data_IF_985656827690
#
_entry.id   IF_985656827690
#
_cell.length_a   1.000
_cell.length_b   1.000
_cell.length_c   1.000
_cell.angle_alpha   90.00
_cell.angle_beta   90.00
_cell.angle_gamma   90.00
#
_symmetry.space_group_name_H-M   'P 1'
#
loop_
_entity.id
_entity.type
_entity.pdbx_description
1 polymer ?
#
# COMPACT_ATOMS: atom_id res chain seq x y z
N UNK A 1 -4.74 -7.33 40.99
CA UNK A 1 -4.68 -6.56 39.36
C UNK A 1 -3.57 -5.81 39.55
N UNK A 2 -2.60 -6.01 39.44
CA UNK A 2 -1.55 -4.64 39.50
C UNK A 2 -1.41 -3.40 38.42
N UNK A 3 -1.71 -2.34 39.35
CA UNK A 3 -2.04 -0.93 38.70
C UNK A 3 -1.44 -0.44 37.95
N UNK A 4 0.11 -1.33 37.82
CA UNK A 4 1.06 -0.67 36.58
C UNK A 4 0.56 -1.75 35.29
N UNK A 5 -0.04 -2.83 35.55
CA UNK A 5 -0.82 -3.77 34.35
C UNK A 5 -1.84 -2.82 33.66
N UNK A 6 -2.89 -2.55 34.44
CA UNK A 6 -3.97 -1.48 33.81
C UNK A 6 -3.65 -0.20 33.19
N UNK A 7 -2.40 0.42 34.17
CA UNK A 7 -2.15 1.90 33.08
C UNK A 7 -1.03 1.40 32.25
N UNK A 8 -0.06 0.02 31.94
CA UNK A 8 0.35 -0.23 30.37
C UNK A 8 -1.15 -0.52 29.78
N UNK A 9 -2.01 -1.17 29.95
CA UNK A 9 -3.17 -2.01 29.19
C UNK A 9 -3.83 -0.44 28.50
N UNK A 10 -3.68 0.32 29.71
CA UNK A 10 -4.96 1.58 29.14
C UNK A 10 -4.11 2.63 28.22
N UNK A 11 -2.95 2.89 28.47
CA UNK A 11 -1.99 3.23 27.34
C UNK A 11 -1.47 2.58 26.10
N UNK A 12 -1.33 1.12 26.37
CA UNK A 12 -1.18 0.70 24.92
C UNK A 12 -2.51 0.50 24.20
N UNK A 13 -3.61 0.70 24.54
CA UNK A 13 -5.26 0.91 23.97
C UNK A 13 -5.21 2.26 23.34
N UNK A 14 -5.05 3.01 24.75
CA UNK A 14 -4.75 4.43 23.71
C UNK A 14 -3.97 5.24 22.63
N UNK A 15 -3.03 4.41 22.37
CA UNK A 15 -2.38 4.18 21.34
C UNK A 15 -2.68 3.47 20.33
N UNK A 16 -2.99 2.59 20.46
CA UNK A 16 -3.83 1.64 19.35
C UNK A 16 -5.09 2.41 18.65
N UNK A 17 -5.55 3.26 20.04
CA UNK A 17 -7.04 4.07 19.42
C UNK A 17 -6.14 5.43 18.84
N UNK A 18 -5.77 6.08 19.07
CA UNK A 18 -4.75 7.03 18.52
C UNK A 18 -3.91 6.77 17.00
N UNK A 19 -3.20 5.65 16.76
CA UNK A 19 -2.59 5.29 15.72
C UNK A 19 -4.16 4.94 14.53
N UNK A 20 -5.08 4.01 14.69
CA UNK A 20 -5.96 3.49 14.19
C UNK A 20 -6.66 5.08 13.87
N UNK A 21 -6.70 6.21 14.63
CA UNK A 21 -7.51 7.49 14.66
C UNK A 21 -6.95 7.83 13.54
N UNK A 22 -5.76 8.32 13.82
CA UNK A 22 -5.02 8.86 12.49
C UNK A 22 -4.96 8.12 11.02
N UNK A 23 -4.91 6.89 11.26
CA UNK A 23 -4.91 5.97 9.52
C UNK A 23 -6.54 6.42 9.66
N UNK A 24 -7.17 5.90 10.55
CA UNK A 24 -8.74 6.12 10.00
C UNK A 24 -9.25 7.84 9.20
N UNK A 25 -8.58 8.52 10.03
CA UNK A 25 -8.86 10.31 9.83
C UNK A 25 -8.14 10.25 8.30
N UNK A 26 -6.68 9.49 7.88
CA UNK A 26 -6.49 10.08 6.53
C UNK A 26 -7.16 9.03 5.61
N UNK A 27 -7.46 7.74 5.51
CA UNK A 27 -8.54 7.22 4.87
C UNK A 27 -10.06 7.83 4.62
N UNK A 28 -10.19 8.51 5.63
CA UNK A 28 -11.44 8.82 5.40
C UNK A 28 -11.97 10.10 5.08
N UNK A 29 -10.07 10.77 5.28
CA UNK A 29 -10.68 12.43 4.29
C UNK A 29 -10.36 12.26 2.53
N UNK A 30 -10.06 11.12 1.96
CA UNK A 30 -10.19 10.59 0.43
C UNK A 30 -11.99 10.60 0.41
N UNK A 31 -12.51 9.55 1.25
CA UNK A 31 -13.96 9.34 0.77
C UNK A 31 -15.01 10.81 0.56
N UNK A 32 -14.39 11.52 2.06
CA UNK A 32 -14.48 13.02 2.63
C UNK A 32 -14.88 13.76 1.30
N UNK A 33 -13.49 14.29 1.17
CA UNK A 33 -13.64 15.05 -0.65
C UNK A 33 -14.05 14.75 -1.66
N UNK A 34 -14.54 13.40 -1.83
CA UNK A 34 -15.21 12.98 -2.76
C UNK A 34 -16.83 12.79 -2.23
N UNK A 35 -17.08 13.05 -1.26
CA UNK A 35 -18.53 13.16 -1.00
C UNK A 35 -18.54 14.98 -1.13
N UNK A 36 -17.75 15.85 -0.57
CA UNK A 36 -17.82 16.64 -0.60
C UNK A 36 -18.07 17.53 -2.12
N UNK A 37 -17.25 17.32 -3.07
CA UNK A 37 -17.60 17.37 -4.94
C UNK A 37 -18.67 16.86 -5.48
N UNK A 38 -19.29 16.18 -4.22
CA UNK A 38 -21.03 15.52 -5.11
C UNK A 38 -21.63 16.55 -4.74
N UNK A 39 -21.62 17.25 -3.33
CA UNK A 39 -22.35 17.76 -2.85
C UNK A 39 -22.23 19.32 -3.33
N UNK A 40 -21.37 19.92 -3.53
CA UNK A 40 -21.01 21.22 -4.30
C UNK A 40 -21.16 21.50 -5.55
N UNK A 41 -21.43 20.42 -6.09
CA UNK A 41 -22.26 20.64 -7.76
C UNK A 41 -23.80 20.96 -7.63
N UNK A 42 -24.08 21.09 -6.74
CA UNK A 42 -25.91 21.95 -6.50
C UNK A 42 -26.34 22.27 -5.61
N UNK A 43 -25.30 23.81 -5.16
CA UNK A 43 -25.98 24.98 -4.70
C UNK A 43 -24.79 25.61 -4.41
N UNK A 44 -24.71 26.61 -4.89
CA UNK A 44 -23.92 27.94 -4.45
C UNK A 44 -24.84 28.49 -3.63
N UNK A 45 -24.20 28.96 -2.33
CA UNK A 45 -25.35 29.91 -0.99
C UNK A 45 -25.57 29.11 -0.11
N UNK A 46 -25.16 28.94 0.33
CA UNK A 46 -25.54 29.13 2.04
C UNK A 46 -24.08 29.21 2.89
N UNK A 47 -24.02 30.05 4.07
CA UNK A 47 -22.78 30.81 4.55
C UNK A 47 -22.56 29.59 5.59
N UNK A 48 -21.53 29.15 5.58
CA UNK A 48 -21.47 27.80 6.55
C UNK A 48 -21.01 28.46 8.03
N UNK A 49 -21.86 29.05 8.84
CA UNK A 49 -21.99 29.22 10.25
C UNK A 49 -20.48 28.26 10.88
N UNK A 50 -19.24 28.86 11.44
CA UNK A 50 -18.88 28.17 12.36
C UNK A 50 -19.15 27.19 13.23
N UNK A 51 -19.24 25.40 13.06
CA UNK A 51 -19.55 24.95 14.09
C UNK A 51 -18.66 24.75 15.06
N UNK A 52 -18.49 24.86 16.63
CA UNK A 52 -17.52 24.69 17.60
C UNK A 52 -16.23 23.91 17.29
N UNK A 53 -15.21 23.92 17.40
CA UNK A 53 -14.01 22.86 16.67
C UNK A 53 -14.05 21.93 18.21
N UNK A 54 -14.67 20.47 17.96
CA UNK A 54 -14.53 19.75 19.03
C UNK A 54 -13.15 19.34 19.65
N UNK A 55 -13.52 18.92 20.51
CA UNK A 55 -12.35 18.08 21.58
C UNK A 55 -11.26 17.77 20.42
N UNK A 56 -11.53 17.07 19.75
CA UNK A 56 -10.83 16.03 18.31
C UNK A 56 -10.40 17.04 17.83
N UNK A 57 -10.65 18.10 17.27
CA UNK A 57 -10.27 19.02 15.86
C UNK A 57 -8.66 19.82 17.35
N UNK A 58 -9.03 20.00 18.24
CA UNK A 58 -8.51 20.93 19.20
C UNK A 58 -6.87 19.67 19.34
N UNK A 59 -7.31 18.42 19.73
CA UNK A 59 -6.18 17.45 19.59
C UNK A 59 -5.63 17.18 18.19
N UNK A 60 -6.32 16.98 17.29
CA UNK A 60 -5.64 16.97 15.70
C UNK A 60 -4.58 18.25 15.27
N UNK A 61 -4.93 19.17 16.05
CA UNK A 61 -4.25 20.63 16.10
C UNK A 61 -2.67 20.84 16.17
N UNK A 62 -3.10 20.34 17.92
CA UNK A 62 -1.49 19.99 18.24
C UNK A 62 -1.13 19.29 17.73
N UNK A 63 -1.23 17.66 17.56
CA UNK A 63 -0.56 16.22 16.75
C UNK A 63 -0.19 17.33 15.77
N UNK A 64 -0.75 17.89 14.90
CA UNK A 64 -0.10 18.46 13.62
C UNK A 64 0.99 19.38 13.70
N UNK A 65 0.60 20.35 15.04
CA UNK A 65 2.22 21.11 15.26
C UNK A 65 3.51 20.22 16.16
N UNK A 66 2.94 19.25 16.14
CA UNK A 66 3.80 17.91 16.95
C UNK A 66 4.48 17.46 15.98
N UNK A 67 4.15 17.23 15.05
CA UNK A 67 4.77 16.05 13.92
C UNK A 67 5.30 17.35 12.72
N UNK A 68 4.79 18.60 12.68
CA UNK A 68 5.73 19.47 12.00
C UNK A 68 6.82 19.83 12.69
N UNK A 69 6.65 20.05 13.91
CA UNK A 69 8.20 20.15 14.96
C UNK A 69 9.20 18.94 14.58
N UNK A 70 8.55 18.02 14.64
CA UNK A 70 9.39 16.55 14.74
C UNK A 70 10.03 16.68 13.30
N UNK A 71 9.33 16.66 12.44
CA UNK A 71 9.80 16.78 10.57
C UNK A 71 10.75 18.17 10.14
N UNK A 72 10.87 19.19 11.29
CA UNK A 72 11.50 20.26 10.99
C UNK A 72 12.83 19.95 11.62
N UNK A 73 12.81 19.50 12.68
CA UNK A 73 13.78 18.57 13.54
C UNK A 73 15.08 17.78 12.48
N UNK A 74 14.23 16.86 12.02
CA UNK A 74 14.63 16.10 10.89
C UNK A 74 14.98 15.91 9.97
N UNK A 75 15.13 17.25 9.17
CA UNK A 75 15.19 17.60 7.68
C UNK A 75 16.14 16.79 7.17
N UNK A 76 15.80 15.55 6.15
CA UNK A 76 16.76 14.67 5.79
C UNK A 76 17.47 15.84 5.01
N UNK A 77 18.94 15.54 5.40
CA UNK A 77 19.97 16.48 4.82
C UNK A 77 20.52 15.83 2.98
N UNK A 78 19.86 14.80 2.71
CA UNK A 78 19.37 14.43 1.12
C UNK A 78 18.18 14.78 0.52
N UNK A 79 18.86 16.21 -0.48
CA UNK A 79 17.42 16.17 -0.90
C UNK A 79 16.83 14.48 -2.00
N UNK A 80 17.82 14.17 -2.36
CA UNK A 80 17.44 12.50 -2.87
C UNK A 80 16.58 12.14 -2.63
N UNK A 81 16.48 11.84 -0.99
CA UNK A 81 15.44 10.86 0.00
C UNK A 81 14.37 11.58 0.10
N UNK A 82 14.18 13.24 -0.20
CA UNK A 82 13.20 13.97 -0.03
C UNK A 82 12.08 13.48 -1.04
N UNK A 83 12.87 13.38 -2.16
CA UNK A 83 12.86 12.76 -3.45
C UNK A 83 11.90 11.78 -3.70
N UNK A 84 12.40 10.64 -3.38
CA UNK A 84 12.13 9.38 -3.45
C UNK A 84 11.10 8.97 -2.32
N UNK A 85 11.09 9.86 -1.25
CA UNK A 85 9.85 9.74 -0.79
C UNK A 85 8.57 10.27 -0.91
N UNK A 86 9.02 11.76 -1.51
CA UNK A 86 7.74 12.11 -2.37
C UNK A 86 6.70 11.35 -3.74
N UNK A 87 7.94 10.72 -4.19
CA UNK A 87 7.47 9.81 -5.17
C UNK A 87 6.72 8.86 -4.64
N UNK A 88 7.17 7.60 -4.19
CA UNK A 88 6.73 6.89 -3.20
C UNK A 88 5.18 7.46 -2.41
N UNK A 89 5.06 8.14 -2.02
CA UNK A 89 3.66 8.84 -1.68
C UNK A 89 2.67 9.40 -2.67
N UNK A 90 3.34 10.29 -3.79
CA UNK A 90 2.33 10.30 -5.48
C UNK A 90 1.61 8.98 -5.65
N UNK A 91 2.63 7.88 -5.62
CA UNK A 91 2.27 6.46 -6.12
C UNK A 91 1.27 5.62 -5.16
N UNK A 92 1.33 6.03 -4.03
CA UNK A 92 0.27 5.78 -3.18
C UNK A 92 -0.78 6.65 -3.10
N UNK A 93 -1.29 8.01 -3.64
CA UNK A 93 -1.96 8.60 -4.20
C UNK A 93 -2.05 9.94 -3.03
N UNK A 94 -1.03 10.06 -2.04
CA UNK A 94 -0.79 11.09 -1.15
C UNK A 94 -0.15 12.25 -2.13
N UNK A 95 -1.16 13.28 -2.46
CA UNK A 95 -0.68 14.18 -3.78
C UNK A 95 -0.23 15.70 -2.93
N UNK A 96 -0.20 15.85 -1.42
CA UNK A 96 -0.23 17.04 -0.56
C UNK A 96 1.18 17.39 -0.50
N UNK A 97 1.88 18.67 -1.15
CA UNK A 97 2.84 19.29 -0.67
C UNK A 97 3.19 18.90 0.27
N UNK A 98 2.93 18.85 1.58
CA UNK A 98 2.98 18.21 3.38
C UNK A 98 3.08 17.18 3.21
N UNK A 99 2.84 15.85 2.47
CA UNK A 99 2.80 14.68 3.01
C UNK A 99 3.96 13.80 2.71
N UNK A 100 5.30 14.35 2.33
CA UNK A 100 6.69 13.86 2.77
C UNK A 100 7.01 14.12 4.14
N UNK A 101 6.88 15.41 4.63
CA UNK A 101 7.17 16.10 6.08
C UNK A 101 6.29 15.37 7.30
N UNK A 102 4.53 14.87 6.70
CA UNK A 102 4.24 14.19 7.97
C UNK A 102 4.41 12.77 7.67
N UNK A 103 5.25 12.82 6.73
CA UNK A 103 4.91 10.71 6.31
C UNK A 103 6.53 10.81 7.57
N UNK A 104 7.49 11.54 7.06
CA UNK A 104 8.99 11.81 8.38
C UNK A 104 8.16 12.02 9.91
N UNK A 105 7.58 13.06 9.78
CA UNK A 105 7.01 13.00 11.32
C UNK A 105 6.01 12.15 12.02
N UNK A 106 5.31 11.08 10.79
CA UNK A 106 4.81 10.00 11.83
C UNK A 106 5.94 8.75 12.03
N UNK A 107 7.34 8.27 11.51
CA UNK A 107 7.72 7.74 11.65
C UNK A 107 9.02 7.76 12.57
N UNK A 108 9.14 9.15 13.06
CA UNK A 108 9.92 9.55 14.15
C UNK A 108 8.70 9.61 15.67
N UNK A 109 7.31 9.63 15.52
CA UNK A 109 6.29 9.83 16.80
C UNK A 109 6.36 8.65 16.84
N UNK A 110 6.41 7.68 15.92
CA UNK A 110 5.84 6.29 16.17
C UNK A 110 7.16 5.58 16.71
N UNK A 111 8.34 5.80 16.62
CA UNK A 111 9.41 5.22 17.25
C UNK A 111 9.37 5.53 18.60
N UNK A 112 9.69 7.17 18.95
CA UNK A 112 9.58 7.40 20.30
C UNK A 112 8.11 7.02 21.06
N UNK A 113 7.06 7.02 20.47
CA UNK A 113 5.92 6.59 21.42
C UNK A 113 6.38 5.03 21.57
N UNK A 114 6.76 4.54 20.57
CA UNK A 114 6.66 2.74 21.10
C UNK A 114 8.23 2.87 21.97
N UNK A 115 8.81 2.96 21.78
CA UNK A 115 10.25 3.68 22.51
C UNK A 115 9.56 3.66 24.66
N UNK A 116 9.00 4.71 24.69
CA UNK A 116 8.39 5.00 25.70
C UNK A 116 7.30 4.12 26.31
N UNK A 117 6.47 3.64 25.26
CA UNK A 117 5.49 2.74 25.52
C UNK A 117 6.06 1.29 26.46
N UNK A 118 7.18 0.59 25.72
CA UNK A 118 8.30 -0.09 26.85
C UNK A 118 8.91 0.58 27.47
N UNK A 119 9.17 1.21 27.62
CA UNK A 119 9.77 2.00 29.28
C UNK A 119 9.11 2.57 30.41
N UNK A 120 7.53 2.32 30.17
CA UNK A 120 6.42 2.27 30.70
C UNK A 120 6.53 0.49 31.80
N UNK A 121 6.87 0.03 30.89
CA UNK A 121 6.90 -1.95 31.41
C UNK A 121 7.70 -1.97 32.16
N UNK A 122 7.24 -2.28 33.65
CA UNK A 122 9.00 -2.98 34.40
C UNK A 122 9.61 -3.46 34.22
N UNK A 123 10.76 -3.19 34.29
CA UNK A 123 12.19 -4.73 33.81
C UNK A 123 11.57 -5.72 34.63
N UNK A 124 10.92 -6.03 35.70
CA UNK A 124 10.67 -7.38 36.54
C UNK A 124 9.79 -7.83 36.11
N UNK A 125 8.55 -7.68 35.08
CA UNK A 125 8.15 -8.22 34.66
C UNK A 125 8.42 -8.91 33.21
N UNK A 126 9.24 -8.04 32.65
CA UNK A 126 9.88 -9.06 31.48
C UNK A 126 10.68 -9.92 31.73
N UNK A 127 10.75 -10.09 33.61
CA UNK A 127 11.96 -11.16 33.61
C UNK A 127 13.60 -11.11 33.26
N UNK A 128 13.93 -10.24 32.52
CA UNK A 128 15.32 -10.31 32.21
C UNK A 128 15.81 -9.25 33.16
N UNK A 129 17.17 -10.25 33.44
CA UNK A 129 17.74 -9.93 35.02
C UNK A 129 19.31 -8.93 34.20
N UNK A 130 19.23 -8.71 32.68
CA UNK A 130 20.63 -7.86 32.31
C UNK A 130 20.04 -7.01 31.58
N UNK A 131 20.90 -5.84 31.88
CA UNK A 131 20.68 -4.39 31.42
C UNK A 131 20.70 -4.68 29.63
N UNK A 132 22.20 -5.24 29.38
CA UNK A 132 22.33 -5.59 27.80
C UNK A 132 21.41 -6.01 26.96
N UNK A 133 20.15 -6.92 27.68
CA UNK A 133 18.84 -7.88 27.33
C UNK A 133 18.02 -6.96 27.01
N UNK A 134 17.85 -5.62 28.15
CA UNK A 134 16.58 -4.75 27.95
C UNK A 134 17.00 -3.40 26.88
N UNK A 135 18.15 -3.11 26.81
CA UNK A 135 18.76 -2.56 26.24
C UNK A 135 18.55 -3.17 24.23
N UNK A 136 18.56 -4.40 24.16
CA UNK A 136 18.36 -4.43 23.07
C UNK A 136 16.50 -4.29 22.71
N UNK A 137 15.68 -4.96 23.59
CA UNK A 137 14.31 -4.97 23.63
C UNK A 137 14.08 -3.57 23.18
N UNK A 138 14.28 -2.64 23.38
CA UNK A 138 14.38 -0.83 23.65
C UNK A 138 14.39 -0.98 22.17
N UNK A 139 15.84 -1.42 21.37
CA UNK A 139 16.10 -0.70 20.24
C UNK A 139 15.52 -1.78 18.77
N UNK A 140 14.80 -2.71 19.08
CA UNK A 140 14.25 -3.70 18.59
C UNK A 140 12.87 -3.12 18.66
N UNK A 141 12.01 -2.71 19.50
CA UNK A 141 10.79 -2.07 19.72
C UNK A 141 10.57 -0.70 19.26
N UNK A 142 11.70 0.14 19.04
CA UNK A 142 11.71 1.73 18.53
C UNK A 142 12.53 1.50 17.20
N UNK A 143 12.87 0.24 16.77
CA UNK A 143 12.79 -0.19 15.16
C UNK A 143 11.69 -0.53 14.38
N UNK A 144 11.05 -1.36 14.84
CA UNK A 144 9.70 -1.79 14.48
C UNK A 144 8.59 -0.80 14.40
N UNK A 145 8.33 0.60 15.67
CA UNK A 145 7.97 1.83 15.57
C UNK A 145 8.51 2.49 14.03
N UNK A 146 9.87 2.65 13.74
CA UNK A 146 9.93 2.95 12.75
C UNK A 146 9.72 2.37 11.39
N UNK A 147 9.51 1.46 11.49
CA UNK A 147 9.76 0.86 10.05
C UNK A 147 8.19 0.23 9.63
N UNK A 148 7.42 0.88 10.73
CA UNK A 148 5.79 0.29 10.53
C UNK A 148 5.15 1.41 9.35
N UNK A 149 5.11 2.34 9.63
CA UNK A 149 4.58 3.21 8.32
C UNK A 149 5.75 2.94 7.14
N UNK A 150 6.90 2.54 6.95
CA UNK A 150 7.19 2.17 5.79
C UNK A 150 6.58 0.96 4.83
N UNK A 151 6.74 0.06 5.91
CA UNK A 151 5.95 -1.15 5.77
C UNK A 151 4.36 -0.48 4.84
N UNK A 152 3.52 -0.11 6.17
CA UNK A 152 2.00 0.53 5.56
C UNK A 152 2.35 0.67 4.13
N UNK A 153 3.10 2.03 3.93
CA UNK A 153 3.18 2.97 2.72
C UNK A 153 3.84 2.03 1.32
N UNK A 154 4.42 0.91 1.93
CA UNK A 154 4.77 0.01 0.67
C UNK A 154 3.29 -0.87 0.27
N UNK A 155 2.28 -1.23 1.30
CA UNK A 155 1.52 -2.15 1.10
C UNK A 155 0.16 -1.37 0.39
N UNK A 156 0.32 0.32 0.46
CA UNK A 156 -0.33 1.02 0.12
C UNK A 156 -0.19 1.18 -1.26
N UNK A 157 1.10 1.33 -1.83
CA UNK A 157 1.55 1.62 -3.03
C UNK A 157 1.08 0.36 -4.03
N UNK A 158 1.00 -0.61 -3.25
CA UNK A 158 0.87 -2.11 -3.71
C UNK A 158 -0.81 -2.48 -3.97
N UNK A 159 -1.05 -1.83 -3.08
CA UNK A 159 -2.66 -1.91 -2.96
C UNK A 159 -3.31 -1.30 -4.62
N UNK A 160 -3.10 -0.05 -4.57
CA UNK A 160 -3.01 0.84 -5.21
C UNK A 160 -2.71 0.49 -6.93
N UNK A 161 -1.06 0.02 -6.89
CA UNK A 161 -0.75 -0.52 -8.32
C UNK A 161 -2.06 -1.43 -9.31
N UNK A 162 -2.25 -2.31 -8.48
CA UNK A 162 -2.88 -3.66 -8.51
C UNK A 162 -4.07 -3.31 -8.91
N UNK A 163 -4.91 -2.05 -8.12
CA UNK A 163 -6.03 -1.55 -8.67
C UNK A 163 -6.57 -0.84 -9.74
N UNK A 164 -5.18 -0.15 -10.15
CA UNK A 164 -4.78 0.46 -11.48
C UNK A 164 -4.46 -0.49 -12.70
N UNK A 165 -4.14 -1.66 -11.98
CA UNK A 165 -3.33 -2.46 -13.22
C UNK A 165 -4.81 -3.32 -13.69
N UNK A 166 -6.04 -3.84 -12.97
CA UNK A 166 -6.89 -4.34 -13.08
C UNK A 166 -8.09 -3.26 -13.82
N UNK A 167 -7.87 -2.10 -13.21
CA UNK A 167 -8.56 -0.95 -13.81
C UNK A 167 -8.50 -0.44 -15.67
N UNK A 168 -7.21 -0.52 -15.97
CA UNK A 168 -7.09 0.06 -17.30
C UNK A 168 -7.64 -1.05 -18.57
N UNK A 169 -7.21 -2.17 -18.64
CA UNK A 169 -7.88 -2.93 -19.58
C UNK A 169 -9.31 -2.32 -20.26
N UNK A 170 -10.00 -2.49 -19.15
CA UNK A 170 -11.60 -1.80 -19.38
C UNK A 170 -11.84 -0.07 -19.28
N UNK A 171 -10.88 0.58 -19.05
CA UNK A 171 -10.51 2.03 -19.68
C UNK A 171 -10.18 1.64 -20.68
N UNK A 172 -9.28 1.14 -21.43
CA UNK A 172 -8.77 0.83 -23.10
C UNK A 172 -9.95 0.46 -23.87
N UNK A 173 -10.92 -0.25 -23.33
CA UNK A 173 -11.73 -0.77 -23.85
C UNK A 173 -12.99 0.84 -24.69
N UNK A 174 -13.13 1.50 -23.43
CA UNK A 174 -14.21 2.41 -23.61
C UNK A 174 -12.98 3.55 -24.55
N UNK A 175 -12.20 3.95 -24.18
CA UNK A 175 -11.24 4.62 -24.92
C UNK A 175 -11.84 4.38 -26.32
N UNK A 176 -11.32 2.88 -26.52
CA UNK A 176 -11.24 2.50 -28.19
C UNK A 176 -12.69 3.22 -28.32
N UNK A 177 -13.92 2.65 -28.23
CA UNK A 177 -15.14 3.12 -28.33
C UNK A 177 -15.63 4.38 -28.63
N UNK A 178 -14.93 5.12 -27.76
CA UNK A 178 -15.14 6.83 -27.87
C UNK A 178 -14.31 7.38 -29.36
N UNK A 179 -13.08 6.25 -29.61
CA UNK A 179 -12.13 7.08 -30.58
C UNK A 179 -13.06 6.44 -31.83
N UNK A 180 -13.37 5.11 -32.10
CA UNK A 180 -13.74 4.43 -32.90
C UNK A 180 -15.52 5.56 -33.37
N UNK A 181 -15.86 6.17 -32.39
CA UNK A 181 -17.36 6.71 -32.58
C UNK A 181 -16.52 8.28 -32.75
N UNK A 182 -15.46 8.47 -33.29
CA UNK A 182 -14.79 9.75 -34.08
C UNK A 182 -14.74 10.81 -32.84
N UNK A 183 -14.25 10.41 -31.50
CA UNK A 183 -14.04 11.25 -30.66
C UNK A 183 -12.41 11.54 -30.78
N UNK A 184 -12.02 12.56 -30.59
CA UNK A 184 -10.22 12.75 -30.82
C UNK A 184 -9.80 12.20 -28.87
N UNK A 185 -8.63 11.75 -28.89
CA UNK A 185 -8.09 11.42 -27.88
C UNK A 185 -7.94 12.01 -26.62
N UNK A 186 -7.83 13.36 -26.32
CA UNK A 186 -8.32 13.88 -25.45
C UNK A 186 -9.68 14.18 -24.77
N UNK A 187 -10.35 13.91 -25.64
CA UNK A 187 -11.57 14.10 -25.23
C UNK A 187 -12.35 12.45 -24.81
N UNK A 188 -11.56 11.67 -25.42
CA UNK A 188 -11.77 10.40 -24.90
C UNK A 188 -11.22 9.85 -23.80
N UNK A 189 -10.24 10.43 -23.68
CA UNK A 189 -9.66 10.37 -22.00
C UNK A 189 -10.49 11.41 -20.68
N UNK A 190 -11.01 12.27 -21.32
CA UNK A 190 -11.84 12.76 -20.28
C UNK A 190 -13.05 12.70 -20.26
N UNK A 191 -13.84 11.67 -21.11
CA UNK A 191 -15.00 10.67 -20.62
C UNK A 191 -15.09 9.40 -20.21
N UNK A 192 -14.03 8.86 -20.41
CA UNK A 192 -13.29 7.62 -19.65
C UNK A 192 -12.88 7.81 -18.51
N UNK A 193 -12.40 9.20 -18.25
CA UNK A 193 -12.04 9.21 -16.92
C UNK A 193 -13.87 9.62 -15.89
N UNK A 194 -14.60 10.05 -16.69
CA UNK A 194 -16.00 10.24 -15.50
C UNK A 194 -16.41 9.20 -15.93
N UNK A 195 -16.65 8.23 -16.69
CA UNK A 195 -17.40 6.82 -17.28
C UNK A 195 -16.89 5.64 -15.83
N UNK A 196 -15.61 5.79 -15.83
CA UNK A 196 -14.91 4.53 -14.80
C UNK A 196 -14.93 5.17 -13.03
N UNK A 197 -15.22 6.35 -13.23
CA UNK A 197 -15.64 6.75 -11.64
C UNK A 197 -16.31 5.87 -10.73
N UNK A 198 -17.03 4.98 -11.24
CA UNK A 198 -17.64 4.32 -10.37
C UNK A 198 -17.04 2.98 -9.94
N UNK A 199 -16.87 2.67 -10.79
CA UNK A 199 -15.95 1.05 -10.86
C UNK A 199 -14.16 1.42 -10.94
N UNK A 200 -13.86 2.01 -11.41
CA UNK A 200 -12.29 1.89 -10.91
C UNK A 200 -11.95 3.81 -10.32
N UNK A 201 -12.28 4.14 -8.78
CA UNK A 201 -11.91 5.67 -8.60
C UNK A 201 -10.77 6.14 -9.11
N UNK A 202 -9.66 5.44 -8.27
CA UNK A 202 -7.86 5.42 -8.48
C UNK A 202 -7.53 5.69 -9.92
N UNK A 203 -8.32 4.70 -10.94
CA UNK A 203 -8.04 5.39 -12.26
C UNK A 203 -8.47 6.49 -12.95
N UNK A 204 -9.71 7.13 -12.35
CA UNK A 204 -10.90 7.90 -12.68
C UNK A 204 -10.26 9.44 -12.23
N UNK A 205 -9.54 9.27 -11.22
CA UNK A 205 -8.44 10.27 -10.66
C UNK A 205 -7.42 10.83 -11.49
N UNK A 206 -6.62 9.76 -11.62
CA UNK A 206 -5.58 9.70 -12.71
C UNK A 206 -6.00 10.28 -14.57
N UNK A 207 -6.86 9.45 -14.88
CA UNK A 207 -7.57 10.17 -16.11
C UNK A 207 -7.69 11.31 -16.01
N UNK A 208 -8.54 12.41 -15.00
CA UNK A 208 -9.10 13.56 -14.92
C UNK A 208 -7.84 14.38 -14.62
N UNK A 209 -6.46 14.19 -14.24
CA UNK A 209 -5.74 14.63 -13.62
C UNK A 209 -5.10 15.22 -15.51
N UNK A 210 -5.11 14.11 -15.98
CA UNK A 210 -4.41 14.18 -17.30
C UNK A 210 -5.02 14.79 -18.11
N UNK A 211 -6.46 14.69 -18.08
CA UNK A 211 -7.26 15.35 -18.80
C UNK A 211 -7.44 17.06 -18.35
N UNK A 212 -6.94 17.12 -17.44
CA UNK A 212 -7.27 18.33 -16.79
C UNK A 212 -5.61 19.42 -17.37
N UNK A 213 -4.32 18.71 -17.36
CA UNK A 213 -2.98 18.98 -17.54
C UNK A 213 -3.17 19.54 -19.54
N UNK A 214 -4.12 18.35 -20.03
CA UNK A 214 -4.33 18.62 -21.86
C UNK A 214 -4.87 19.82 -21.70
N UNK A 215 -6.47 20.23 -20.81
CA UNK A 215 -6.72 21.57 -21.21
C UNK A 215 -5.58 22.46 -20.85
N UNK A 216 -5.00 22.28 -19.99
CA UNK A 216 -4.03 23.62 -19.07
C UNK A 216 -3.09 24.20 -19.82
N UNK A 217 -3.02 23.57 -21.09
CA UNK A 217 -2.21 23.79 -22.42
C UNK A 217 -0.63 22.89 -22.52
N UNK A 218 -0.66 21.89 -21.22
CA UNK A 218 0.46 21.24 -21.02
C UNK A 218 0.32 20.56 -23.20
N UNK A 219 1.87 19.78 -23.12
CA UNK A 219 1.79 19.13 -24.48
C UNK A 219 1.47 17.87 -24.20
N UNK A 220 0.68 17.24 -24.95
CA UNK A 220 -0.12 16.12 -24.88
C UNK A 220 1.57 14.68 -24.72
N UNK A 221 2.16 14.79 -24.81
CA UNK A 221 3.69 14.02 -24.88
C UNK A 221 4.00 13.96 -22.85
N UNK A 222 4.36 15.51 -22.48
CA UNK A 222 4.37 15.78 -21.32
C UNK A 222 3.26 15.49 -19.81
N UNK A 223 2.12 15.33 -20.54
CA UNK A 223 0.79 15.26 -19.70
C UNK A 223 0.57 13.73 -20.19
N UNK A 224 0.66 12.78 -20.79
CA UNK A 224 0.91 11.22 -20.76
C UNK A 224 2.31 10.77 -19.79
N UNK A 225 3.83 11.19 -20.07
CA UNK A 225 4.39 10.87 -19.22
C UNK A 225 4.25 11.04 -18.19
N UNK A 226 3.87 12.16 -17.50
CA UNK A 226 3.17 12.59 -16.17
C UNK A 226 2.54 11.56 -15.68
N UNK A 227 1.49 10.93 -16.32
CA UNK A 227 0.73 9.86 -16.02
C UNK A 227 1.54 8.57 -15.68
N UNK A 228 2.01 8.09 -16.48
CA UNK A 228 3.53 7.29 -16.41
C UNK A 228 4.13 6.85 -14.94
N UNK A 229 4.81 8.28 -14.71
CA UNK A 229 4.85 8.99 -13.64
C UNK A 229 4.60 8.80 -12.04
N UNK A 230 3.25 9.45 -12.28
CA UNK A 230 2.23 8.85 -10.93
C UNK A 230 2.02 8.02 -10.94
N UNK A 231 1.79 6.86 -11.63
CA UNK A 231 1.31 5.62 -11.46
C UNK A 231 2.15 4.67 -11.54
N UNK A 232 3.34 4.81 -12.26
CA UNK A 232 4.66 3.87 -11.91
C UNK A 232 4.11 2.28 -12.12
N UNK A 233 3.46 2.51 -13.12
CA UNK A 233 3.07 1.21 -13.72
C UNK A 233 3.76 0.99 -15.04
N UNK A 234 4.13 -0.31 -15.61
CA UNK A 234 4.97 -0.69 -16.49
C UNK A 234 3.82 -0.46 -17.94
N UNK A 235 2.36 -1.23 -17.67
CA UNK A 235 1.77 -1.20 -18.63
C UNK A 235 1.26 0.00 -18.93
N UNK A 236 1.34 1.09 -18.14
CA UNK A 236 0.57 2.51 -18.55
C UNK A 236 2.08 3.29 -19.52
N UNK A 237 3.30 2.90 -18.98
CA UNK A 237 4.63 3.39 -19.43
C UNK A 237 5.08 2.73 -21.20
N UNK A 238 4.32 1.50 -21.12
CA UNK A 238 4.24 0.71 -22.26
C UNK A 238 3.09 1.83 -23.55
N UNK A 239 1.67 2.00 -22.46
CA UNK A 239 0.72 2.69 -23.55
C UNK A 239 1.28 3.90 -23.95
N UNK A 240 1.98 4.64 -23.07
CA UNK A 240 1.80 6.28 -23.24
C UNK A 240 3.21 5.89 -24.65
N UNK A 241 4.32 4.69 -24.28
CA UNK A 241 4.92 4.80 -25.71
C UNK A 241 4.35 5.14 -26.59
N UNK A 242 3.66 4.24 -26.93
CA UNK A 242 2.81 3.47 -28.19
C UNK A 242 1.70 4.53 -28.37
N UNK A 243 1.59 5.50 -27.11
CA UNK A 243 0.63 6.84 -27.60
C UNK A 243 1.28 8.21 -28.27
N UNK A 244 2.37 8.17 -27.80
CA UNK A 244 3.51 9.15 -28.23
C UNK A 244 3.89 8.71 -29.62
N UNK A 245 4.26 7.18 -29.70
CA UNK A 245 5.00 7.04 -30.80
C UNK A 245 3.46 7.09 -32.40
N UNK A 246 2.27 6.73 -31.51
CA UNK A 246 1.03 7.03 -32.74
C UNK A 246 0.94 8.03 -33.35
N UNK A 247 0.56 9.24 -32.00
CA UNK A 247 0.82 10.64 -32.54
C UNK A 247 1.62 11.62 -33.30
N UNK A 248 3.08 10.67 -33.61
CA UNK A 248 4.38 11.19 -34.42
C UNK A 248 3.86 10.44 -35.77
N UNK A 249 3.16 9.12 -35.98
CA UNK A 249 3.37 8.73 -36.96
C UNK A 249 1.86 8.67 -37.85
N UNK A 250 1.23 8.93 -37.01
CA UNK A 250 -0.56 9.07 -37.82
C UNK A 250 -1.12 7.90 -38.26
N UNK A 251 -0.62 7.05 -37.39
CA UNK A 251 -1.69 5.50 -37.54
C UNK A 251 -2.44 5.25 -36.79
N UNK A 252 -3.49 4.44 -37.03
CA UNK A 252 -4.77 4.43 -36.27
C UNK A 252 -4.82 4.51 -34.71
N UNK A 253 -5.19 5.47 -33.96
CA UNK A 253 -5.09 5.39 -32.28
C UNK A 253 -5.65 4.31 -31.66
N UNK A 254 -7.05 4.01 -32.66
CA UNK A 254 -8.00 3.31 -32.23
C UNK A 254 -7.33 1.89 -32.24
N UNK A 255 -6.89 1.58 -33.44
CA UNK A 255 -6.46 -0.08 -33.10
C UNK A 255 -4.96 -0.30 -32.69
N UNK A 256 -4.44 0.81 -32.15
CA UNK A 256 -3.26 0.78 -31.43
C UNK A 256 -3.63 0.50 -30.24
N UNK A 257 -4.57 0.75 -30.14
CA UNK A 257 -5.48 0.77 -28.48
C UNK A 257 -6.02 -0.18 -28.11
N UNK A 258 -6.46 -1.05 -29.00
CA UNK A 258 -7.49 -2.43 -29.44
C UNK A 258 -6.37 -3.46 -29.26
N UNK A 259 -5.42 -3.63 -29.70
CA UNK A 259 -4.27 -4.66 -29.47
C UNK A 259 -3.40 -4.47 -28.26
N UNK A 260 -3.57 -3.03 -27.50
CA UNK A 260 -2.52 -2.92 -26.17
C UNK A 260 -4.02 -3.61 -25.21
N UNK A 261 -4.62 -3.67 -25.29
CA UNK A 261 -5.87 -3.71 -24.21
C UNK A 261 -5.84 -5.39 -24.44
N UNK A 262 -5.94 -5.97 -25.37
CA UNK A 262 -6.19 -7.40 -26.05
C UNK A 262 -4.60 -8.09 -25.51
N UNK A 263 -3.14 -7.52 -25.69
CA UNK A 263 -1.92 -8.18 -24.89
C UNK A 263 -2.63 -8.28 -23.26
N UNK A 264 -2.78 -6.92 -22.60
CA UNK A 264 -2.87 -6.79 -21.53
C UNK A 264 -4.13 -8.37 -20.84
N UNK A 265 -4.98 -8.37 -21.67
CA UNK A 265 -6.18 -9.57 -21.24
C UNK A 265 -5.41 -10.47 -21.20
N UNK A 266 -4.26 -10.70 -22.54
CA UNK A 266 -3.18 -12.42 -23.01
C UNK A 266 -2.54 -12.39 -21.37
N UNK A 267 -1.61 -11.09 -21.27
CA UNK A 267 -0.62 -11.37 -20.02
C UNK A 267 -1.41 -11.46 -19.03
N UNK A 268 -2.33 -11.47 -18.45
CA UNK A 268 -3.16 -11.37 -17.17
C UNK A 268 -3.94 -12.94 -17.62
N UNK A 269 -3.99 -13.49 -18.33
CA UNK A 269 -4.27 -14.68 -18.62
C UNK A 269 -2.97 -15.58 -18.63
N UNK A 270 -1.89 -15.32 -19.37
CA UNK A 270 -0.62 -15.81 -19.03
C UNK A 270 0.16 -15.96 -17.23
N UNK A 271 -0.27 -14.78 -16.55
CA UNK A 271 0.12 -15.08 -15.58
C UNK A 271 -0.80 -15.25 -14.64
N UNK A 272 -1.77 -15.67 -14.70
CA UNK A 272 -2.92 -16.68 -13.96
C UNK A 272 -2.18 -17.98 -13.99
N UNK A 273 -2.44 -18.58 -15.20
CA UNK A 273 -1.58 -19.87 -15.77
C UNK A 273 -0.27 -20.14 -15.03
N UNK A 274 0.35 -19.52 -15.53
CA UNK A 274 1.69 -19.05 -14.34
C UNK A 274 1.89 -19.53 -13.14
N UNK A 275 1.01 -18.67 -12.47
CA UNK A 275 0.57 -19.31 -11.10
C UNK A 275 0.03 -20.83 -10.64
N UNK A 276 -1.04 -20.54 -11.21
CA UNK A 276 -1.66 -22.55 -11.43
C UNK A 276 0.02 -23.13 -11.66
N UNK A 277 0.49 -23.02 -12.47
CA UNK A 277 1.83 -24.15 -13.28
C UNK A 277 2.14 -24.89 -11.53
N UNK A 278 2.61 -23.12 -11.12
CA UNK A 278 3.77 -22.91 -9.56
C UNK A 278 2.67 -24.31 -8.53
N UNK A 279 1.41 -23.82 -8.61
CA UNK A 279 0.79 -25.05 -7.42
C UNK A 279 1.41 -25.98 -7.53
N UNK A 280 1.62 -27.32 -8.21
CA UNK A 280 1.89 -28.58 -7.84
C UNK A 280 3.27 -28.43 -7.14
N UNK A 281 4.05 -28.36 -7.95
CA UNK A 281 5.20 -27.93 -6.61
C UNK A 281 5.81 -27.20 -5.44
N UNK A 282 4.81 -26.68 -5.03
CA UNK A 282 4.29 -25.81 -3.63
C UNK A 282 3.39 -26.65 -2.83
N UNK A 283 2.73 -27.73 -3.44
CA UNK A 283 2.16 -28.71 -2.86
C UNK A 283 3.38 -30.06 -2.32
N UNK A 284 4.60 -30.15 -2.82
CA UNK A 284 5.44 -31.08 -2.64
C UNK A 284 6.28 -30.76 -1.38
N UNK A 285 6.61 -29.61 -1.19
CA UNK A 285 7.08 -29.31 0.18
C UNK A 285 5.58 -29.78 1.45
N UNK A 286 4.25 -29.38 1.82
CA UNK A 286 4.08 -30.18 2.59
C UNK A 286 3.61 -31.48 2.84
N UNK A 287 3.90 -32.20 1.50
CA UNK A 287 4.39 -33.80 0.94
C UNK A 287 5.38 -34.15 1.73
N UNK A 288 6.51 -33.51 1.51
CA UNK A 288 7.69 -34.50 1.71
C UNK A 288 7.77 -34.07 3.30
N UNK A 289 7.10 -32.64 3.75
CA UNK A 289 7.44 -32.59 4.90
C UNK A 289 6.71 -33.54 6.37
N UNK A 290 5.66 -33.73 5.80
CA UNK A 290 4.42 -34.39 6.20
C UNK A 290 4.09 -35.77 6.23
N UNK A 291 4.06 -36.41 4.85
CA UNK A 291 3.64 -38.31 4.86
C UNK A 291 4.66 -38.64 4.01
N UNK A 292 6.21 -37.75 4.06
CA UNK A 292 6.41 -38.55 3.82
C UNK A 292 7.43 -39.49 5.32
N UNK A 293 7.65 -38.38 6.27
CA UNK A 293 7.75 -39.12 7.52
C UNK A 293 6.87 -40.03 8.02
N UNK A 294 5.38 -39.45 7.96
CA UNK A 294 4.39 -40.31 8.38
C UNK A 294 4.77 -41.91 7.99
N UNK A 295 4.74 -41.79 6.56
CA UNK A 295 5.19 -42.96 5.92
C UNK A 295 6.31 -44.16 6.35
N UNK A 296 7.53 -42.91 6.83
CA UNK A 296 8.40 -43.85 6.98
C UNK A 296 8.38 -44.25 8.78
N UNK A 297 7.73 -43.84 9.67
CA UNK A 297 6.80 -44.42 10.85
C UNK A 297 6.46 -45.14 10.90
N UNK A 298 5.49 -45.77 9.63
CA UNK A 298 4.14 -46.87 9.59
C UNK A 298 5.66 -47.81 8.59
N UNK A 299 5.98 -47.76 7.96
CA UNK A 299 6.83 -48.61 7.74
C UNK A 299 8.43 -49.07 8.25
N UNK A 300 8.91 -48.43 9.12
CA UNK A 300 9.91 -48.75 9.88
C UNK A 300 9.68 -48.81 11.33
N UNK A 301 8.54 -48.51 11.66
CA UNK A 301 8.14 -48.73 12.83
C UNK A 301 8.10 -50.32 13.81
N UNK A 302 7.41 -51.16 12.52
CA UNK A 302 7.22 -52.64 13.20
C UNK A 302 8.55 -52.87 12.90
N UNK A 303 9.47 -52.87 12.21
CA UNK A 303 10.84 -53.12 11.68
C UNK A 303 12.11 -53.09 13.31
N UNK A 304 11.74 -51.62 13.80
CA UNK A 304 12.36 -51.35 14.43
C UNK A 304 12.28 -51.72 15.88
N UNK A 305 10.39 -52.36 16.25
CA UNK A 305 10.19 -52.65 17.70
C UNK A 305 10.44 -54.26 17.21
N UNK A 306 10.56 -54.83 16.15
CA UNK A 306 10.97 -56.27 16.14
C UNK A 306 12.62 -56.12 16.54
N UNK A 307 13.09 -55.50 15.72
CA UNK A 307 14.94 -55.51 16.15
C UNK A 307 15.09 -55.46 17.76
N UNK A 308 14.71 -54.42 18.41
CA UNK A 308 14.45 -53.76 19.80
C UNK A 308 14.55 -54.93 20.42
N UNK A 309 13.12 -55.95 20.21
CA UNK A 309 13.22 -57.03 20.98
C UNK A 309 13.10 -58.03 20.81
N UNK A 310 14.01 -58.69 19.93
CA UNK A 310 14.74 -59.68 19.50
C UNK A 310 16.20 -59.51 19.64
N UNK A 311 16.92 -58.26 19.22
CA UNK A 311 18.21 -58.78 19.17
C UNK A 311 18.85 -57.80 20.92
N UNK A 312 17.94 -56.76 21.32
CA UNK A 312 18.60 -56.76 22.52
C UNK A 312 18.71 -57.75 23.77
N UNK A 313 17.38 -58.66 23.66
CA UNK A 313 17.94 -60.11 25.33
C UNK A 313 18.77 -60.47 24.83
N UNK A 314 19.15 -60.94 23.09
CA UNK A 314 20.18 -61.81 22.08
C UNK A 314 21.53 -61.40 22.54
N UNK A 315 21.90 -59.84 22.58
CA UNK A 315 22.83 -59.44 23.16
C UNK A 315 23.63 -59.38 24.81
N UNK A 316 22.39 -59.03 25.77
CA UNK A 316 22.32 -59.27 27.09
C UNK A 316 22.60 -59.99 27.59
N UNK A 317 22.66 -61.65 26.84
CA UNK A 317 22.78 -62.52 27.55
C UNK A 317 21.81 -63.60 28.40
N UNK A 318 20.62 -62.80 28.38
CA UNK A 318 19.57 -63.34 28.94
C UNK A 318 18.11 -64.24 28.03
#
# INVERSE_FOLDING_TARGET
MDIPLIVALVTFLAVMLASSAVFFYFNSREALQTWRRRVEGTSATLESEAAPAGMVDQFMAQLRGLLEWFARMNQPSNVEEVHATRRQLINAGYRSAKAPVFFVGAKLLLAILMACLMAMIPAKLLGFPSVSKLTFYYVLVAACGYYAPVLWLRRAIAARKDALQRAIPDALDLMVVCVEAGLGLDQAIGRVGGEVKRTHPELSDELNILALELRTGSSRQEALRNLAYRTDLEEVRNLVALLVQTDRFGTSIGQALRVHADSMRTTRRLKAEELAAKLPVKLLLPLIFFIFPSMFIVLIGPACIKMVRVLFPALNGQ
#
